data_IF_305430925302
#
_entry.id   IF_305430925302
#
_cell.length_a   1.000
_cell.length_b   1.000
_cell.length_c   1.000
_cell.angle_alpha   90.00
_cell.angle_beta   90.00
_cell.angle_gamma   90.00
#
_symmetry.space_group_name_H-M   'P 1'
#
loop_
_entity.id
_entity.type
_entity.pdbx_description
1 polymer ?
#
# COMPACT_ATOMS: atom_id res chain seq x y z
N UNK A 1 -5.52 11.18 -8.33
CA UNK A 1 -4.08 10.65 -7.44
C UNK A 1 -4.50 10.92 -6.19
N UNK A 2 -4.91 10.22 -5.19
CA UNK A 2 -5.76 10.78 -4.10
C UNK A 2 -4.32 10.28 -3.12
N UNK A 3 -3.44 11.30 -2.29
CA UNK A 3 -2.61 10.99 -1.10
C UNK A 3 -2.89 11.42 0.38
N UNK A 4 -3.36 10.06 0.85
CA UNK A 4 -3.91 9.74 1.95
C UNK A 4 -3.03 8.90 2.96
N UNK A 5 -2.95 9.11 4.47
CA UNK A 5 -2.13 7.73 5.38
C UNK A 5 -2.96 7.17 6.06
N UNK A 6 -4.22 7.55 5.74
CA UNK A 6 -5.79 6.53 5.93
C UNK A 6 -5.80 5.54 5.14
N UNK A 7 -5.40 4.10 5.58
CA UNK A 7 -4.76 3.04 4.33
C UNK A 7 -6.34 2.30 4.06
N UNK A 8 -6.68 2.10 5.07
CA UNK A 8 -8.55 1.67 5.02
C UNK A 8 -9.12 2.41 4.52
N UNK A 9 -8.93 3.36 4.49
CA UNK A 9 -10.58 4.46 3.56
C UNK A 9 -9.91 4.42 1.95
N UNK A 10 -8.41 4.09 1.88
CA UNK A 10 -7.94 4.23 0.60
C UNK A 10 -8.22 2.97 -0.12
N UNK A 11 -7.87 1.91 0.20
CA UNK A 11 -8.40 0.37 -0.20
C UNK A 11 -10.22 -0.04 -0.81
N UNK A 12 -11.05 1.19 0.23
CA UNK A 12 -12.79 1.14 -0.53
C UNK A 12 -12.46 2.11 -1.37
N UNK A 13 -12.11 3.05 -1.96
CA UNK A 13 -12.16 4.06 -2.53
C UNK A 13 -11.59 3.79 -4.06
N UNK A 14 -10.54 3.48 -4.31
CA UNK A 14 -9.42 3.26 -5.19
C UNK A 14 -9.12 1.82 -5.53
N UNK A 15 -9.04 1.91 -6.99
CA UNK A 15 -8.54 1.00 -7.91
C UNK A 15 -7.21 0.31 -8.18
N UNK A 16 -6.16 1.34 -7.40
CA UNK A 16 -4.72 1.08 -7.79
C UNK A 16 -4.47 1.80 -6.92
N UNK A 17 -2.83 1.33 -5.65
CA UNK A 17 -2.33 1.79 -5.02
C UNK A 17 -0.85 2.08 -5.53
N UNK A 18 -0.34 3.39 -5.45
CA UNK A 18 1.11 3.31 -6.24
C UNK A 18 1.92 3.62 -4.67
N UNK A 19 2.67 2.68 -4.38
CA UNK A 19 3.65 2.64 -3.07
C UNK A 19 4.92 3.83 -3.40
N UNK A 20 5.33 4.50 -2.66
CA UNK A 20 6.53 5.32 -2.70
C UNK A 20 7.00 5.48 -1.66
N UNK A 21 8.70 4.92 -1.79
CA UNK A 21 9.32 4.90 -0.45
C UNK A 21 10.99 5.71 -1.14
N UNK A 22 11.39 6.53 0.08
CA UNK A 22 13.05 7.06 -0.26
C UNK A 22 12.78 8.13 -1.96
N UNK A 23 11.29 8.40 -2.26
CA UNK A 23 11.49 8.85 -3.65
C UNK A 23 11.19 7.99 -4.66
N UNK A 24 11.35 6.27 -4.50
CA UNK A 24 11.17 5.76 -5.54
C UNK A 24 10.12 4.85 -5.37
N UNK A 25 9.57 4.50 -6.33
CA UNK A 25 7.93 3.34 -6.73
C UNK A 25 8.93 1.85 -6.37
N UNK A 26 8.16 1.80 -5.27
CA UNK A 26 8.34 0.25 -4.46
C UNK A 26 7.55 -0.74 -4.89
N UNK A 27 6.49 -0.28 -5.87
CA UNK A 27 5.23 -1.06 -5.61
C UNK A 27 4.17 -0.52 -6.00
N UNK A 28 2.82 -2.03 -7.09
CA UNK A 28 1.58 -1.16 -7.17
C UNK A 28 0.71 -1.72 -6.27
N UNK A 29 -0.15 -1.61 -5.59
CA UNK A 29 -1.13 -2.28 -5.21
C UNK A 29 -2.63 -2.66 -6.18
N UNK A 30 -3.30 -3.90 -6.21
CA UNK A 30 -4.43 -3.73 -6.47
C UNK A 30 -5.36 -3.89 -5.24
N UNK A 31 -6.13 -3.18 -4.52
CA UNK A 31 -6.68 -2.72 -3.47
C UNK A 31 -8.26 -4.51 -3.61
N UNK A 32 -8.21 -4.80 -4.46
CA UNK A 32 -8.86 -6.28 -5.04
C UNK A 32 -8.10 -7.80 -4.76
N UNK A 33 -6.88 -7.75 -4.46
CA UNK A 33 -5.83 -8.61 -5.07
C UNK A 33 -4.99 -8.58 -3.63
N UNK A 34 -4.83 -7.54 -2.98
CA UNK A 34 -3.63 -7.27 -1.57
C UNK A 34 -4.75 -6.98 -0.64
N UNK A 35 -3.75 -7.27 0.53
CA UNK A 35 -4.24 -6.89 1.96
C UNK A 35 -3.35 -5.39 2.15
N UNK A 36 -4.28 -4.99 3.54
CA UNK A 36 -3.61 -3.59 4.20
C UNK A 36 -1.96 -4.43 4.58
N UNK A 37 -1.42 -5.57 5.15
CA UNK A 37 -0.67 -5.98 5.25
C UNK A 37 0.64 -5.61 4.22
N UNK A 38 0.29 -6.47 2.86
CA UNK A 38 1.06 -5.98 1.76
C UNK A 38 1.46 -4.58 1.54
N UNK A 39 0.58 -3.25 2.13
CA UNK A 39 0.54 -1.89 1.70
C UNK A 39 1.55 -1.69 2.78
N UNK A 40 1.52 -2.44 4.44
CA UNK A 40 2.65 -1.33 5.09
C UNK A 40 3.78 -2.55 4.76
N UNK A 41 3.75 -3.63 4.36
CA UNK A 41 5.04 -4.43 3.92
C UNK A 41 6.19 -3.60 3.10
N UNK A 42 5.13 -2.73 1.81
CA UNK A 42 5.81 -2.13 0.94
C UNK A 42 6.23 -1.11 1.25
N UNK A 43 5.57 -0.32 2.08
CA UNK A 43 5.69 1.20 2.89
C UNK A 43 7.09 0.55 3.70
N UNK A 44 6.86 -0.11 4.39
CA UNK A 44 8.17 0.05 5.53
C UNK A 44 9.50 -0.55 5.14
N UNK A 45 9.45 -1.84 3.97
CA UNK A 45 10.32 -2.94 3.79
C UNK A 45 10.59 -3.96 4.38
N UNK A 46 9.24 -4.44 5.44
CA UNK A 46 9.45 -5.62 6.17
C UNK A 46 8.63 -6.60 5.51
N UNK A 47 8.86 -7.95 4.88
CA UNK A 47 8.23 -8.94 4.37
C UNK A 47 7.10 -9.73 5.26
N UNK A 48 7.58 -9.73 6.53
CA UNK A 48 6.71 -10.72 7.32
C UNK A 48 5.63 -9.46 8.70
N UNK A 49 5.02 -8.68 7.84
CA UNK A 49 4.16 -7.53 9.25
C UNK A 49 2.81 -8.50 9.59
N UNK A 50 2.71 -9.46 10.25
CA UNK A 50 2.08 -9.84 11.17
C UNK A 50 1.98 -11.28 11.58
N UNK A 51 3.38 -12.07 11.45
CA UNK A 51 3.60 -12.76 12.34
C UNK A 51 4.06 -13.32 13.88
#
# INVERSE_FOLDING_TARGET
>A
MVISHNMPHIFQITDRIHVHRLGRRVGILDPKRHTMADAVALMTGVKDWGS
#
